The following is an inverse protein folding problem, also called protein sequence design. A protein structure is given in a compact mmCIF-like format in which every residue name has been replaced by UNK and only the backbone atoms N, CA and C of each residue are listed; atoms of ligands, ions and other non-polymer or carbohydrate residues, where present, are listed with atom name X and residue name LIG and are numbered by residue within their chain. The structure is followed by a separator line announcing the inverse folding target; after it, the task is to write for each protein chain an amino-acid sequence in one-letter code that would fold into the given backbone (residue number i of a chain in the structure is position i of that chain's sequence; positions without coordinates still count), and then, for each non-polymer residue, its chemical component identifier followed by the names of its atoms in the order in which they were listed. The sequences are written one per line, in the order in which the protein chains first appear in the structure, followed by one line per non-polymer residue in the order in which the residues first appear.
data_IF_357681462626
#
_entry.id   IF_357681462626
#
_cell.length_a   1.000
_cell.length_b   1.000
_cell.length_c   1.000
_cell.angle_alpha   90.00
_cell.angle_beta   90.00
_cell.angle_gamma   90.00
#
_symmetry.space_group_name_H-M   'P 1'
#
loop_
_entity.id
_entity.type
_entity.pdbx_description
1 polymer ?
#
# COMPACT_ATOMS: atom_id res chain seq x y z
N UNK A 1 17.42 -23.03 6.28
CA UNK A 1 18.51 -22.69 7.04
C UNK A 1 18.71 -21.72 7.60
N UNK A 2 19.28 -21.66 8.67
CA UNK A 2 19.83 -19.72 9.02
C UNK A 2 20.78 -19.45 8.20
N UNK A 3 20.57 -18.02 8.08
CA UNK A 3 21.51 -17.15 7.04
C UNK A 3 21.23 -18.01 6.01
N UNK A 4 19.79 -18.33 5.35
CA UNK A 4 19.72 -18.77 3.72
C UNK A 4 18.73 -17.69 3.23
N UNK A 5 18.76 -16.33 2.78
CA UNK A 5 17.81 -16.00 1.82
C UNK A 5 16.84 -16.53 1.05
N UNK A 6 15.43 -16.39 0.42
CA UNK A 6 14.48 -16.67 -0.21
C UNK A 6 15.13 -16.38 -1.98
N UNK A 7 14.53 -17.39 -2.66
CA UNK A 7 14.74 -16.66 -4.00
C UNK A 7 13.09 -16.53 -4.81
N UNK A 8 13.18 -15.56 -5.44
CA UNK A 8 11.71 -14.76 -6.08
C UNK A 8 11.66 -16.24 -6.70
N UNK A 9 9.95 -15.76 -6.39
CA UNK A 9 9.55 -16.80 -7.79
C UNK A 9 9.25 -16.14 -8.87
N UNK A 10 9.22 -16.46 -10.35
CA UNK A 10 9.34 -15.87 -11.52
C UNK A 10 8.09 -15.31 -12.10
N UNK A 11 6.63 -16.49 -11.52
CA UNK A 11 5.81 -15.72 -11.31
C UNK A 11 5.40 -14.54 -10.67
N UNK A 12 5.93 -14.40 -10.06
CA UNK A 12 5.62 -13.15 -8.68
C UNK A 12 6.47 -11.88 -9.86
N UNK A 13 7.24 -12.05 -10.42
CA UNK A 13 7.37 -10.99 -11.27
C UNK A 13 7.12 -10.59 -12.23
N UNK A 14 6.72 -11.98 -13.46
CA UNK A 14 5.50 -11.69 -14.01
C UNK A 14 4.48 -10.42 -13.72
N UNK A 15 3.85 -11.09 -12.34
CA UNK A 15 2.36 -10.43 -12.12
C UNK A 15 2.88 -8.81 -12.19
N UNK A 16 3.68 -8.79 -11.46
CA UNK A 16 4.62 -7.82 -11.01
C UNK A 16 4.47 -6.21 -12.39
N UNK A 17 5.35 -6.77 -13.17
CA UNK A 17 5.36 -6.36 -14.46
C UNK A 17 4.09 -6.00 -15.30
N UNK A 18 3.34 -7.50 -15.40
CA UNK A 18 2.21 -7.07 -16.19
C UNK A 18 1.06 -5.64 -15.34
N UNK A 19 1.44 -5.66 -13.61
CA UNK A 19 0.93 -4.98 -13.03
C UNK A 19 1.81 -3.38 -13.39
N UNK A 20 2.72 -3.08 -13.73
CA UNK A 20 3.64 -1.83 -13.83
C UNK A 20 3.14 -1.46 -15.43
N UNK A 21 2.94 -2.37 -16.17
CA UNK A 21 2.68 -2.07 -17.38
C UNK A 21 1.08 -1.37 -17.36
N UNK A 22 -0.14 -1.95 -16.43
CA UNK A 22 -1.12 -1.60 -16.34
C UNK A 22 -1.58 -0.12 -16.05
N UNK A 23 -0.41 0.31 -15.37
CA UNK A 23 -0.80 1.25 -14.57
C UNK A 23 0.23 2.63 -15.14
N UNK A 24 0.22 2.21 -16.78
CA UNK A 24 1.38 2.95 -17.31
C UNK A 24 2.56 3.43 -17.19
N UNK A 25 3.04 2.45 -16.44
CA UNK A 25 4.66 2.68 -15.51
C UNK A 25 6.03 1.94 -16.09
N UNK A 26 7.02 2.31 -15.51
CA UNK A 26 8.02 2.09 -16.04
C UNK A 26 8.79 1.07 -15.90
N UNK A 27 9.07 -0.51 -16.62
CA UNK A 27 9.68 -1.43 -15.49
C UNK A 27 11.57 -0.84 -15.70
N UNK A 28 11.64 -1.70 -14.71
CA UNK A 28 13.23 -1.25 -14.47
C UNK A 28 13.44 -2.70 -14.71
N UNK A 29 15.01 -2.71 -15.67
CA UNK A 29 15.79 -3.59 -15.98
C UNK A 29 16.70 -4.26 -15.17
N UNK A 30 16.73 -3.34 -13.97
CA UNK A 30 17.69 -3.70 -12.90
C UNK A 30 16.39 -3.81 -11.60
N UNK A 31 16.33 -4.54 -10.81
CA UNK A 31 16.10 -4.40 -9.34
C UNK A 31 16.44 -5.38 -8.48
N UNK A 32 16.65 -4.82 -7.23
CA UNK A 32 17.56 -5.06 -5.91
C UNK A 32 16.32 -5.76 -4.66
N UNK A 33 16.78 -6.26 -4.27
CA UNK A 33 16.14 -6.82 -2.89
C UNK A 33 16.75 -6.14 -1.96
N UNK A 34 16.21 -5.87 -0.85
CA UNK A 34 16.58 -5.44 0.47
C UNK A 34 16.17 -6.51 1.75
N UNK A 35 16.97 -5.88 3.06
CA UNK A 35 16.37 -6.68 4.20
C UNK A 35 15.65 -5.63 4.88
N UNK A 36 14.36 -5.26 4.99
CA UNK A 36 13.86 -4.39 6.07
C UNK A 36 13.31 -5.23 7.61
N UNK A 37 14.44 -4.39 8.49
CA UNK A 37 14.69 -5.53 9.61
C UNK A 37 13.67 -5.00 10.95
N UNK A 38 13.01 -5.95 11.45
CA UNK A 38 11.77 -5.14 12.40
C UNK A 38 11.33 -6.71 13.13
N UNK A 39 10.69 -6.31 14.11
CA UNK A 39 10.07 -7.76 15.22
C UNK A 39 9.12 -7.76 15.30
N UNK A 40 8.04 -8.70 14.71
CA UNK A 40 6.75 -8.73 15.35
C UNK A 40 6.67 -10.30 15.29
N UNK A 41 5.46 -10.62 16.29
CA UNK A 41 5.38 -12.30 16.76
C UNK A 41 5.22 -13.11 15.39
N UNK A 42 4.45 -12.16 14.46
CA UNK A 42 3.98 -12.47 12.96
C UNK A 42 5.31 -12.95 11.65
N UNK A 43 6.14 -11.84 12.17
CA UNK A 43 7.55 -12.22 11.56
C UNK A 43 8.07 -12.65 12.14
N UNK A 44 8.47 -13.94 12.21
CA UNK A 44 9.46 -15.16 13.05
C UNK A 44 10.68 -15.18 12.82
N UNK A 45 11.09 -14.33 11.75
CA UNK A 45 12.63 -14.91 10.76
C UNK A 45 13.16 -13.17 11.07
N UNK A 46 12.34 -12.20 11.82
CA UNK A 46 12.83 -11.10 12.06
C UNK A 46 13.52 -9.60 11.43
N UNK A 47 13.27 -10.16 9.93
CA UNK A 47 13.05 -9.35 8.83
C UNK A 47 12.27 -9.64 7.68
N UNK A 48 11.79 -8.38 6.64
CA UNK A 48 11.17 -8.64 5.55
C UNK A 48 12.13 -9.09 4.13
N UNK A 49 11.92 -9.67 2.97
CA UNK A 49 13.05 -9.10 1.98
C UNK A 49 11.46 -8.20 1.41
N UNK A 50 12.25 -6.95 0.57
CA UNK A 50 11.68 -5.84 0.30
C UNK A 50 12.53 -4.90 -0.75
N UNK A 51 11.60 -3.88 -1.57
CA UNK A 51 12.71 -3.82 -2.60
C UNK A 51 12.70 -1.85 -1.82
N UNK A 52 13.85 -1.10 -2.17
CA UNK A 52 13.38 0.21 -1.40
C UNK A 52 14.31 1.01 -2.64
N UNK A 53 15.25 1.40 -3.27
CA UNK A 53 15.84 2.21 -4.12
C UNK A 53 16.36 1.66 -5.25
N UNK A 54 15.75 0.85 -5.64
CA UNK A 54 15.76 -0.07 -6.85
C UNK A 54 14.87 -1.36 -7.03
N UNK A 55 13.27 -0.52 -7.33
CA UNK A 55 11.93 -1.19 -7.46
C UNK A 55 12.12 -1.85 -9.10
N UNK A 56 11.14 -2.92 -8.85
CA UNK A 56 10.29 -3.52 -10.20
C UNK A 56 9.95 -2.72 -10.73
N UNK A 57 9.37 -1.77 -10.78
CA UNK A 57 8.47 -0.91 -11.03
C UNK A 57 8.83 0.68 -10.42
N UNK A 58 9.16 1.67 -11.63
CA UNK A 58 9.59 2.91 -11.77
C UNK A 58 8.12 3.28 -11.48
N UNK A 59 8.07 4.98 -11.58
CA UNK A 59 7.45 6.08 -12.07
C UNK A 59 5.84 5.29 -13.25
N UNK A 60 4.94 5.79 -12.79
CA UNK A 60 4.18 5.72 -14.05
C UNK A 60 2.92 6.63 -13.32
N UNK A 61 1.64 7.00 -14.33
CA UNK A 61 0.59 7.39 -13.52
C UNK A 61 -0.96 6.90 -14.29
N UNK A 62 -1.63 7.24 -13.21
CA UNK A 62 -3.00 6.27 -13.89
C UNK A 62 -4.22 7.40 -13.90
N UNK A 63 -5.15 7.55 -15.07
CA UNK A 63 -6.54 8.77 -14.95
C UNK A 63 -7.71 7.93 -13.74
N UNK A 64 -8.20 8.40 -13.25
CA UNK A 64 -9.12 8.21 -12.27
C UNK A 64 -10.44 9.07 -12.70
N UNK A 65 -11.33 8.16 -12.53
CA UNK A 65 -12.37 8.69 -12.64
C UNK A 65 -13.38 9.02 -11.73
N UNK A 66 -14.09 10.52 -11.23
CA UNK A 66 -14.97 10.92 -10.17
C UNK A 66 -16.41 10.98 -10.23
N UNK A 67 -17.08 10.70 -9.57
CA UNK A 67 -18.36 10.80 -9.48
C UNK A 67 -19.13 11.83 -10.64
N UNK A 68 -18.81 13.11 -10.19
CA UNK A 68 -19.00 14.13 -10.64
C UNK A 68 -18.42 14.11 -12.15
N UNK A 69 -18.15 13.27 -12.74
CA UNK A 69 -17.82 13.25 -14.17
C UNK A 69 -16.61 13.89 -14.21
N UNK A 70 -16.12 14.28 -13.58
CA UNK A 70 -14.60 15.00 -13.84
C UNK A 70 -13.39 13.60 -13.65
N UNK A 71 -12.20 13.86 -14.13
CA UNK A 71 -10.84 13.14 -13.89
C UNK A 71 -9.61 13.47 -13.51
N UNK A 72 -9.24 12.92 -12.81
CA UNK A 72 -7.95 13.74 -12.05
C UNK A 72 -6.67 12.38 -12.52
N UNK A 73 -5.80 12.63 -12.77
CA UNK A 73 -4.36 11.99 -13.06
C UNK A 73 -3.80 12.01 -11.49
N UNK A 74 -3.56 10.45 -11.24
CA UNK A 74 -2.84 10.38 -9.77
C UNK A 74 -1.16 9.42 -10.01
N UNK A 75 -0.08 9.99 -9.80
CA UNK A 75 0.79 9.75 -10.02
C UNK A 75 1.27 8.19 -9.21
N UNK A 76 2.09 7.24 -9.82
CA UNK A 76 2.73 5.89 -9.00
C UNK A 76 3.93 6.58 -8.67
N UNK A 77 4.25 6.90 -7.72
CA UNK A 77 5.99 6.35 -7.34
C UNK A 77 6.60 5.50 -7.96
N UNK A 78 6.31 4.42 -7.19
CA UNK A 78 6.54 2.81 -8.11
C UNK A 78 5.64 1.75 -8.07
N UNK A 79 5.85 0.35 -7.85
CA UNK A 79 5.45 -0.76 -7.80
C UNK A 79 6.57 -1.85 -7.04
N UNK A 80 6.75 -2.50 -6.07
CA UNK A 80 7.84 -3.49 -5.58
C UNK A 80 7.20 -4.55 -4.93
N UNK A 81 7.88 -5.60 -4.85
CA UNK A 81 7.95 -6.69 -4.16
C UNK A 81 8.26 -7.00 -2.99
N UNK A 82 7.55 -7.15 -2.01
CA UNK A 82 8.02 -8.20 -1.17
C UNK A 82 7.11 -9.47 -0.49
N UNK A 83 8.25 -9.90 0.61
CA UNK A 83 7.27 -10.71 1.41
C UNK A 83 6.16 -10.18 2.63
N UNK A 84 5.17 -11.34 2.46
CA UNK A 84 3.70 -10.75 3.47
C UNK A 84 4.12 -11.41 4.87
N UNK A 85 3.49 -10.99 5.60
CA UNK A 85 4.01 -10.76 7.04
C UNK A 85 2.78 -12.40 7.66
N UNK A 86 2.53 -13.10 8.55
CA UNK A 86 1.87 -13.66 8.97
C UNK A 86 0.54 -12.94 9.88
N UNK A 87 -0.26 -13.30 10.23
CA UNK A 87 -1.55 -12.65 11.34
C UNK A 87 -2.05 -13.31 12.54
N UNK A 88 -2.03 -11.60 12.86
CA UNK A 88 -2.35 -12.26 14.34
C UNK A 88 -3.20 -12.21 14.85
N UNK A 89 -4.03 -12.70 15.40
CA UNK A 89 -5.79 -13.03 16.20
C UNK A 89 -5.60 -12.41 17.36
N UNK A 90 -6.33 -11.44 17.44
CA UNK A 90 -6.67 -10.85 18.91
C UNK A 90 -8.00 -11.24 19.76
N UNK A 91 -8.50 -11.77 18.71
CA UNK A 91 -10.32 -11.86 18.84
C UNK A 91 -10.74 -13.26 19.32
N UNK A 92 -9.91 -14.12 19.49
CA UNK A 92 -10.07 -15.25 19.64
C UNK A 92 -9.65 -15.66 20.76
N UNK A 93 -9.52 -14.98 22.10
CA UNK A 93 -9.17 -14.95 23.50
C UNK A 93 -9.42 -13.98 24.40
N UNK A 94 -9.64 -13.45 25.55
CA UNK A 94 -9.72 -12.30 26.13
C UNK A 94 -8.18 -11.77 26.46
N UNK A 95 -6.83 -12.88 26.52
CA UNK A 95 -5.38 -12.61 27.00
C UNK A 95 -4.76 -12.97 26.38
N UNK A 96 -4.88 -13.67 25.07
CA UNK A 96 -3.81 -14.30 24.53
C UNK A 96 -4.00 -13.47 23.13
N UNK A 97 -2.98 -13.92 22.53
CA UNK A 97 -3.27 -13.72 20.90
C UNK A 97 -2.43 -14.70 19.95
N UNK A 98 -3.02 -14.97 19.12
CA UNK A 98 -2.54 -16.17 18.20
C UNK A 98 -1.89 -15.55 17.04
N UNK A 99 -1.03 -16.58 16.50
CA UNK A 99 0.16 -16.22 15.33
C UNK A 99 -0.27 -17.71 14.30
N UNK A 100 -1.28 -16.91 13.54
CA UNK A 100 -1.58 -17.72 12.21
C UNK A 100 -0.05 -17.64 10.90
N UNK A 101 0.88 -17.92 10.71
CA UNK A 101 1.71 -17.94 9.56
C UNK A 101 1.71 -18.64 8.32
N UNK A 102 0.44 -18.96 8.23
CA UNK A 102 -0.19 -19.41 6.12
C UNK A 102 0.07 -18.68 5.50
N UNK A 103 0.08 -17.17 5.67
CA UNK A 103 0.28 -16.16 4.76
C UNK A 103 1.91 -16.18 4.68
N UNK A 104 2.75 -16.00 6.02
CA UNK A 104 4.33 -15.64 5.56
C UNK A 104 5.33 -16.01 4.49
N UNK A 105 5.81 -15.18 4.03
CA UNK A 105 6.54 -15.38 2.62
C UNK A 105 6.13 -15.43 1.69
N UNK A 106 4.47 -15.15 1.76
CA UNK A 106 3.58 -15.00 0.06
C UNK A 106 4.12 -13.87 -0.52
N UNK A 107 3.90 -13.96 -1.78
CA UNK A 107 4.79 -12.51 -2.27
C UNK A 107 3.25 -11.42 -2.43
N UNK A 108 3.90 -10.55 -1.83
CA UNK A 108 3.56 -8.87 -2.36
C UNK A 108 3.81 -8.34 -2.99
N UNK A 109 2.55 -7.30 -3.34
CA UNK A 109 3.32 -6.74 -4.47
C UNK A 109 2.49 -5.07 -3.66
N UNK A 110 3.71 -4.06 -3.59
CA UNK A 110 3.18 -2.54 -2.94
C UNK A 110 3.00 -2.08 -3.59
N UNK A 111 1.39 -0.85 -4.19
CA UNK A 111 1.72 0.11 -5.05
C UNK A 111 1.55 1.43 -4.43
N UNK A 112 3.00 2.00 -4.68
CA UNK A 112 2.81 3.73 -3.93
C UNK A 112 2.85 4.62 -4.59
N UNK A 113 1.54 5.42 -4.22
CA UNK A 113 0.88 6.43 -5.32
C UNK A 113 1.80 8.00 -4.77
N UNK A 114 2.06 9.03 -5.75
CA UNK A 114 2.59 10.26 -5.38
C UNK A 114 1.69 10.91 -4.31
N UNK A 115 1.86 12.34 -3.97
CA UNK A 115 0.92 13.05 -3.25
C UNK A 115 0.09 14.01 -3.81
N UNK A 116 -0.21 13.31 -4.59
CA UNK A 116 -1.66 13.74 -5.56
C UNK A 116 -2.79 13.97 -5.07
N UNK A 117 -3.42 13.13 -4.52
CA UNK A 117 -4.72 13.20 -3.88
C UNK A 117 -4.95 14.20 -3.04
N UNK A 118 -6.13 14.82 -3.15
CA UNK A 118 -6.45 15.93 -2.62
C UNK A 118 -8.25 15.78 -1.66
N UNK A 119 -8.44 15.01 -1.81
CA UNK A 119 -9.99 14.56 -1.44
C UNK A 119 -10.10 13.18 -1.36
N UNK A 120 -11.07 12.68 -0.09
CA UNK A 120 -11.65 11.43 0.44
C UNK A 120 -11.83 10.81 -0.85
N UNK A 121 -12.60 11.32 -1.69
CA UNK A 121 -13.38 10.79 -2.53
C UNK A 121 -12.70 10.81 -3.85
N UNK A 122 -11.35 11.34 -3.73
CA UNK A 122 -10.12 11.19 -4.42
C UNK A 122 -9.52 9.91 -4.23
N UNK A 123 -9.62 9.25 -3.44
CA UNK A 123 -8.77 8.62 -2.61
C UNK A 123 -9.49 7.40 -2.67
N UNK A 124 -10.75 7.21 -2.96
CA UNK A 124 -11.74 6.49 -2.94
C UNK A 124 -11.39 5.76 -4.53
N UNK A 125 -11.70 6.51 -4.79
CA UNK A 125 -11.63 6.50 -6.86
C UNK A 125 -10.30 5.79 -7.15
N UNK A 126 -9.41 6.13 -5.92
CA UNK A 126 -8.34 5.73 -6.50
C UNK A 126 -8.08 4.01 -6.45
N UNK A 127 -8.33 4.17 -5.27
CA UNK A 127 -8.61 2.73 -4.78
C UNK A 127 -9.59 1.75 -5.29
N UNK A 128 -10.56 2.30 -5.84
CA UNK A 128 -11.31 1.59 -6.86
C UNK A 128 -10.98 1.38 -8.04
N UNK A 129 -9.97 1.89 -8.73
CA UNK A 129 -9.53 1.95 -10.11
C UNK A 129 -8.58 0.91 -10.04
N UNK A 130 -7.64 1.27 -9.12
CA UNK A 130 -6.58 0.03 -8.86
C UNK A 130 -6.90 -1.54 -8.74
N UNK A 131 -8.12 -1.53 -7.90
CA UNK A 131 -8.97 -2.53 -7.78
C UNK A 131 -9.41 -3.47 -8.96
N UNK A 132 -10.18 -2.32 -10.05
CA UNK A 132 -10.73 -2.99 -11.12
C UNK A 132 -9.58 -3.02 -12.28
N UNK A 133 -8.28 -2.70 -12.36
CA UNK A 133 -7.40 -2.78 -13.33
C UNK A 133 -6.82 -3.75 -12.82
N UNK A 134 -6.17 -4.27 -11.14
CA UNK A 134 -5.73 -5.65 -10.91
C UNK A 134 -6.44 -6.99 -10.97
N UNK A 135 -7.92 -7.28 -10.82
CA UNK A 135 -8.70 -7.52 -11.51
C UNK A 135 -8.93 -8.30 -12.90
N UNK A 136 -8.94 -7.00 -13.53
CA UNK A 136 -9.03 -7.29 -15.15
C UNK A 136 -7.74 -7.57 -15.55
N UNK A 137 -7.13 -7.93 -14.66
CA UNK A 137 -5.10 -8.18 -15.07
C UNK A 137 -4.95 -9.65 -14.66
N UNK A 138 -6.04 -9.99 -13.86
CA UNK A 138 -6.10 -11.62 -12.95
C UNK A 138 -4.54 -11.26 -11.81
N UNK A 139 -4.25 -10.29 -11.68
CA UNK A 139 -3.19 -10.32 -10.61
C UNK A 139 -3.66 -10.32 -9.12
N UNK A 140 -4.98 -10.10 -8.81
CA UNK A 140 -4.88 -9.90 -7.91
C UNK A 140 -7.14 -10.18 -7.67
N UNK A 141 -7.35 -10.99 -7.21
CA UNK A 141 -8.88 -10.95 -6.57
C UNK A 141 -9.87 -10.11 -6.25
N UNK A 142 -8.80 -8.82 -5.36
CA UNK A 142 -9.43 -7.57 -5.36
C UNK A 142 -10.28 -7.27 -3.87
N UNK A 143 -10.22 -8.06 -2.58
CA UNK A 143 -10.99 -8.84 -2.30
C UNK A 143 -10.31 -8.20 -0.77
N UNK A 144 -11.00 -7.09 -0.49
CA UNK A 144 -10.47 -6.06 0.69
C UNK A 144 -10.67 -6.83 1.83
N UNK A 145 -11.96 -7.74 2.31
CA UNK A 145 -12.59 -8.30 3.46
C UNK A 145 -11.35 -9.34 3.68
N UNK A 146 -11.19 -9.89 2.87
CA UNK A 146 -10.34 -10.99 3.22
C UNK A 146 -8.70 -10.65 3.07
N UNK A 147 -8.64 -9.03 2.78
CA UNK A 147 -7.35 -9.04 2.55
C UNK A 147 -6.07 -9.44 1.87
N UNK A 148 -7.04 -9.74 1.10
CA UNK A 148 -6.54 -9.63 -1.10
C UNK A 148 -5.63 -8.27 -1.23
N UNK A 149 -6.44 -7.17 -1.24
CA UNK A 149 -6.52 -6.07 -0.84
C UNK A 149 -6.15 -4.93 -0.17
N UNK A 150 -5.26 -4.54 0.30
CA UNK A 150 -5.65 -3.77 1.78
C UNK A 150 -4.74 -2.28 1.12
N UNK A 151 -4.87 -1.35 1.86
CA UNK A 151 -4.87 0.32 1.64
C UNK A 151 -4.57 0.82 2.82
N UNK A 152 -3.13 1.74 3.23
CA UNK A 152 -2.65 2.21 3.94
C UNK A 152 -3.00 3.76 3.57
N UNK A 153 -3.09 4.93 4.26
CA UNK A 153 -3.07 5.88 3.85
C UNK A 153 -2.18 7.17 4.08
N UNK A 154 -1.64 7.73 4.17
CA UNK A 154 -0.45 8.61 4.88
C UNK A 154 -1.44 9.84 4.34
N UNK A 155 -1.95 11.04 5.78
CA UNK A 155 -2.13 12.17 5.24
C UNK A 155 -1.45 13.28 5.83
N UNK A 156 -1.76 14.29 5.62
CA UNK A 156 -1.00 15.67 6.20
C UNK A 156 -1.69 16.85 5.57
N UNK A 157 -1.61 17.64 6.20
CA UNK A 157 -2.18 19.30 5.94
C UNK A 157 -1.09 19.92 6.04
N UNK A 158 -1.24 20.80 5.36
CA UNK A 158 -0.49 21.87 5.29
C UNK A 158 -1.30 23.37 4.44
N UNK A 159 -0.68 24.61 4.09
CA UNK A 159 -1.65 25.83 3.83
C UNK A 159 -1.07 26.17 2.08
N UNK A 160 -2.10 26.59 1.56
CA UNK A 160 -1.88 26.75 0.19
C UNK A 160 0.12 26.93 -0.03
N UNK A 161 0.32 26.70 -0.97
CA UNK A 161 1.59 27.28 -1.21
C UNK A 161 3.00 26.47 -0.22
N UNK A 162 2.74 26.07 0.57
CA UNK A 162 3.87 25.54 1.99
C UNK A 162 4.31 23.75 1.66
N UNK A 163 5.30 23.48 1.81
CA UNK A 163 5.93 22.59 2.09
C UNK A 163 5.06 21.45 2.65
N UNK A 164 4.84 20.00 2.51
CA UNK A 164 3.97 19.13 3.62
C UNK A 164 4.24 19.27 4.54
N UNK A 165 2.66 19.35 5.20
CA UNK A 165 3.14 18.82 7.04
C UNK A 165 3.09 17.23 7.03
N UNK A 166 3.72 17.10 8.60
CA UNK A 166 3.80 15.91 9.47
C UNK A 166 2.50 15.11 8.70
N UNK A 167 3.29 13.87 8.65
CA UNK A 167 2.57 12.69 8.00
C UNK A 167 1.85 11.64 8.98
N UNK A 168 0.92 11.46 9.15
CA UNK A 168 0.13 10.63 9.99
C UNK A 168 -0.16 9.41 9.01
N UNK A 169 -0.02 8.24 9.48
CA UNK A 169 -0.16 6.78 8.73
C UNK A 169 -1.92 6.22 9.11
N UNK A 170 -2.81 5.59 8.04
CA UNK A 170 -3.77 4.82 8.76
C UNK A 170 -3.49 3.57 8.12
N UNK A 171 -3.19 2.57 8.99
CA UNK A 171 -2.90 1.74 8.32
C UNK A 171 -4.24 0.43 8.30
N UNK A 172 -4.43 -0.32 7.73
CA UNK A 172 -5.44 -1.69 7.43
C UNK A 172 -6.72 -1.46 7.29
N UNK A 173 -7.25 -0.44 6.64
CA UNK A 173 -8.45 -0.07 5.89
C UNK A 173 -8.49 -1.39 4.64
N UNK A 174 -9.58 -2.17 5.00
CA UNK A 174 -10.25 -3.08 4.69
C UNK A 174 -11.37 -2.84 3.86
N UNK A 175 -11.09 -1.80 3.42
CA UNK A 175 -12.80 -1.30 2.25
C UNK A 175 -12.71 0.32 2.11
N UNK A 176 -13.62 0.47 0.47
CA UNK A 176 -13.49 1.76 0.69
C UNK A 176 -13.64 3.11 0.77
N UNK A 177 -14.91 2.65 1.23
CA UNK A 177 -15.77 3.16 2.67
C UNK A 177 -15.29 3.88 3.85
N UNK A 178 -13.74 2.74 4.23
CA UNK A 178 -13.51 3.21 5.70
C UNK A 178 -12.51 4.02 5.17
N UNK A 179 -11.65 4.02 4.18
CA UNK A 179 -10.49 4.74 3.60
C UNK A 179 -11.18 6.44 3.51
N UNK A 180 -12.81 6.39 2.78
CA UNK A 180 -13.49 7.79 2.47
C UNK A 180 -13.53 8.44 3.59
N UNK A 181 -13.96 7.57 4.63
CA UNK A 181 -14.27 7.78 6.70
C UNK A 181 -13.12 8.16 7.35
N UNK A 182 -11.70 7.70 7.05
CA UNK A 182 -11.03 8.06 7.71
C UNK A 182 -9.76 9.23 7.26
N UNK A 183 -10.17 9.41 6.72
CA UNK A 183 -9.23 10.47 5.97
C UNK A 183 -9.59 12.04 6.32
N UNK A 184 -10.94 12.46 6.64
CA UNK A 184 -11.64 12.99 7.42
C UNK A 184 -11.16 13.41 8.50
N UNK A 185 -11.07 12.34 9.85
CA UNK A 185 -10.76 12.02 10.87
C UNK A 185 -9.52 12.67 11.31
N UNK A 186 -8.57 11.96 10.62
CA UNK A 186 -7.72 12.35 10.28
C UNK A 186 -7.04 13.95 10.40
N UNK A 187 -7.66 14.59 8.74
CA UNK A 187 -7.54 15.56 8.51
C UNK A 187 -7.45 16.84 9.68
N UNK A 188 -9.16 16.20 10.81
CA UNK A 188 -9.52 17.23 11.61
C UNK A 188 -8.24 16.75 12.59
N UNK A 189 -8.14 16.32 13.13
CA UNK A 189 -7.05 16.01 14.26
C UNK A 189 -5.43 16.61 13.89
N UNK A 190 -5.07 16.63 12.45
CA UNK A 190 -4.01 17.26 12.04
C UNK A 190 -4.31 18.40 12.48
N UNK A 191 -5.29 19.04 11.74
CA UNK A 191 -5.50 20.55 12.19
C UNK A 191 -5.86 21.05 13.48
N UNK A 192 -6.25 20.06 14.17
CA UNK A 192 -6.28 20.98 15.38
C UNK A 192 -4.98 20.85 16.56
N UNK A 193 -4.00 20.02 15.74
CA UNK A 193 -2.87 19.87 16.48
C UNK A 193 -1.70 20.75 15.73
N UNK A 194 -1.95 21.20 14.23
CA UNK A 194 -1.28 22.32 13.77
C UNK A 194 -1.63 23.98 14.43
N UNK A 195 -2.65 24.24 14.58
CA UNK A 195 -3.11 25.47 15.47
C UNK A 195 -2.85 25.73 17.01
N UNK A 196 -2.56 24.60 17.50
CA UNK A 196 -1.86 24.92 19.02
C UNK A 196 -0.62 25.23 18.78
N UNK A 197 0.10 25.84 18.11
CA UNK A 197 1.83 26.20 18.36
C UNK A 197 1.51 27.25 17.07
N UNK A 198 0.79 28.12 17.30
CA UNK A 198 0.50 29.90 16.85
C UNK A 198 0.13 30.93 17.49
#
# INVERSE_FOLDING_TARGET
MPGMLPVINEFCVEQAVKTGLALNAKINNVSVFDRKNYFYADLPQGYQISQFTKPIVGEGEIIVDLDDGEQTTIGIERLHLEQDAGKSLHDQHPTKSYIDLNRTGVALMEIVSKPDIRSPQEAGAYVKKIRSILRYIGACDGNMEEGSLRADCNVSVRKSGEEFGTRCEIKNLNSIRFIIQAIPVSYTHLRAHETRYH
#
